data_IF_060669273823
#
_entry.id   IF_060669273823
#
_cell.length_a   1.000
_cell.length_b   1.000
_cell.length_c   1.000
_cell.angle_alpha   90.00
_cell.angle_beta   90.00
_cell.angle_gamma   90.00
#
_symmetry.space_group_name_H-M   'P 1'
#
loop_
_entity.id
_entity.type
_entity.pdbx_description
1 polymer ?
#
# COMPACT_ATOMS: atom_id res chain seq x y z
N UNK A 1 8.35 15.73 36.40
CA UNK A 1 8.80 16.59 35.17
C UNK A 1 8.03 15.71 34.19
N UNK A 2 7.72 16.37 33.12
CA UNK A 2 6.67 16.00 32.21
C UNK A 2 7.46 16.09 31.19
N UNK A 3 7.49 14.54 30.13
CA UNK A 3 8.06 14.74 28.81
C UNK A 3 7.50 15.57 27.38
N UNK A 4 9.01 16.31 26.66
CA UNK A 4 8.15 17.22 25.86
C UNK A 4 7.27 16.40 24.66
N UNK A 5 6.45 17.00 24.38
CA UNK A 5 5.32 17.17 23.78
C UNK A 5 6.13 16.64 21.96
N UNK A 6 7.41 16.75 21.59
CA UNK A 6 7.32 16.13 20.34
C UNK A 6 7.95 14.97 20.49
N UNK A 7 7.89 13.91 21.02
CA UNK A 7 7.42 12.20 21.70
C UNK A 7 6.37 11.71 21.12
N UNK A 8 5.54 12.40 20.90
CA UNK A 8 4.32 11.92 20.35
C UNK A 8 3.84 11.99 19.53
N UNK A 9 4.83 12.49 18.55
CA UNK A 9 4.30 12.55 17.14
C UNK A 9 4.86 11.28 16.42
N UNK A 10 5.26 9.86 16.65
CA UNK A 10 5.36 8.70 16.44
C UNK A 10 4.69 7.98 15.98
N UNK A 11 3.14 8.13 16.50
CA UNK A 11 1.89 6.96 16.33
C UNK A 11 1.11 7.32 14.94
N UNK A 12 1.49 5.75 14.43
CA UNK A 12 1.40 6.04 13.49
C UNK A 12 1.83 5.85 11.90
N UNK A 13 2.96 5.35 11.92
CA UNK A 13 3.14 4.82 10.64
C UNK A 13 2.83 3.43 10.46
N UNK A 14 1.76 2.69 9.80
CA UNK A 14 1.74 1.83 8.99
C UNK A 14 2.38 0.63 9.21
N UNK A 15 2.29 -0.17 10.31
CA UNK A 15 3.39 -1.52 10.41
C UNK A 15 2.82 -2.52 9.26
N UNK A 16 3.53 -2.59 8.24
CA UNK A 16 3.03 -2.99 7.09
C UNK A 16 3.43 -4.59 7.36
N UNK A 17 2.41 -5.37 7.89
CA UNK A 17 2.51 -6.83 8.10
C UNK A 17 3.15 -7.66 7.64
N UNK A 18 3.73 -8.29 7.20
CA UNK A 18 4.00 -9.23 6.15
C UNK A 18 3.08 -10.42 5.82
N UNK A 19 2.07 -10.70 6.86
CA UNK A 19 0.72 -11.61 6.59
C UNK A 19 -0.19 -10.56 5.58
N UNK A 20 -0.21 -9.23 5.76
CA UNK A 20 -1.06 -8.66 4.98
C UNK A 20 -0.96 -8.29 3.53
N UNK A 21 0.29 -8.48 3.16
CA UNK A 21 1.01 -8.03 1.83
C UNK A 21 1.07 -9.35 0.71
N UNK A 22 -0.05 -9.17 -0.17
CA UNK A 22 -1.09 -9.69 -1.03
C UNK A 22 0.01 -9.79 -2.80
N UNK A 23 0.29 -10.81 -3.96
CA UNK A 23 0.34 -10.06 -4.65
C UNK A 23 -0.56 -9.53 -5.18
N UNK A 24 -0.30 -8.95 -6.46
CA UNK A 24 -1.22 -8.41 -7.62
C UNK A 24 -2.92 -9.36 -7.64
N UNK A 25 -1.98 -10.63 -8.35
CA UNK A 25 -3.16 -11.85 -8.67
C UNK A 25 -4.03 -11.87 -7.22
N UNK A 26 -3.45 -11.84 -5.75
CA UNK A 26 -4.49 -12.56 -5.02
C UNK A 26 -4.72 -11.28 -4.81
N UNK A 27 -4.79 -10.02 -4.86
CA UNK A 27 -5.48 -8.72 -4.29
C UNK A 27 -6.38 -8.51 -5.62
N UNK A 28 -6.13 -9.44 -6.57
CA UNK A 28 -7.29 -9.15 -7.39
C UNK A 28 -8.58 -10.03 -7.60
N UNK A 29 -7.86 -11.28 -7.33
CA UNK A 29 -9.35 -12.27 -6.34
C UNK A 29 -9.74 -11.64 -5.08
N UNK A 30 -9.22 -10.86 -4.23
CA UNK A 30 -9.77 -11.05 -2.67
C UNK A 30 -10.74 -9.19 -2.69
N UNK A 31 -10.21 -8.35 -3.71
CA UNK A 31 -11.12 -7.53 -3.97
C UNK A 31 -11.24 -7.35 -5.06
N UNK A 32 -11.75 -7.81 -6.01
CA UNK A 32 -12.75 -8.20 -7.27
C UNK A 32 -12.56 -7.06 -7.81
N UNK A 33 -13.59 -6.65 -8.90
CA UNK A 33 -14.06 -5.89 -9.75
C UNK A 33 -13.13 -4.21 -9.20
N UNK A 34 -12.47 -3.63 -9.97
CA UNK A 34 -11.54 -2.42 -9.83
C UNK A 34 -10.09 -2.93 -9.73
N UNK A 35 -9.72 -3.87 -9.16
CA UNK A 35 -8.17 -4.04 -8.82
C UNK A 35 -8.08 -5.24 -9.95
N UNK A 36 -8.32 -5.47 -11.27
CA UNK A 36 -7.72 -6.16 -12.23
C UNK A 36 -5.69 -5.92 -11.81
N UNK A 37 -5.40 -6.06 -12.20
CA UNK A 37 -3.52 -6.36 -12.26
C UNK A 37 -3.34 -4.90 -13.43
N UNK A 38 -4.34 -5.21 -14.75
CA UNK A 38 -3.86 -3.35 -15.20
C UNK A 38 -4.30 -2.52 -14.34
N UNK A 39 -5.68 -1.96 -13.71
CA UNK A 39 -5.42 -1.15 -12.43
C UNK A 39 -5.41 -0.97 -11.70
N UNK A 40 -4.42 -1.92 -11.14
CA UNK A 40 -3.88 -2.07 -9.69
C UNK A 40 -2.26 -0.93 -10.44
N UNK A 41 -1.79 -1.70 -11.37
CA UNK A 41 -0.46 -1.01 -12.02
C UNK A 41 -0.76 0.64 -12.42
N UNK A 42 -1.47 1.05 -12.93
CA UNK A 42 -2.41 2.37 -13.07
C UNK A 42 -2.12 3.08 -11.87
N UNK A 43 -2.67 2.31 -10.50
CA UNK A 43 -2.73 3.13 -9.94
C UNK A 43 -1.15 3.80 -9.05
N UNK A 44 -0.24 2.63 -8.88
CA UNK A 44 0.99 2.65 -9.06
C UNK A 44 1.72 3.58 -9.57
N UNK A 45 1.63 3.52 -11.34
CA UNK A 45 2.12 4.15 -11.91
C UNK A 45 1.69 5.66 -12.27
N UNK A 46 0.26 6.19 -11.80
CA UNK A 46 -0.37 7.27 -11.77
C UNK A 46 0.21 7.98 -10.68
N UNK A 47 0.79 7.33 -9.35
CA UNK A 47 0.96 7.63 -7.69
C UNK A 47 0.20 7.62 -7.25
N UNK A 48 -0.94 7.50 -7.22
CA UNK A 48 -2.40 7.23 -6.52
C UNK A 48 -2.09 6.26 -4.88
N UNK A 49 -1.49 5.46 -5.63
CA UNK A 49 -0.75 4.07 -4.64
C UNK A 49 0.67 5.20 -4.58
N UNK A 50 0.85 5.36 -3.56
CA UNK A 50 2.22 5.34 -2.58
C UNK A 50 3.10 4.05 -2.15
N UNK A 51 4.28 3.96 -2.94
CA UNK A 51 5.21 3.08 -1.99
C UNK A 51 5.55 2.79 -0.28
N UNK A 52 5.48 1.69 0.23
CA UNK A 52 6.00 1.53 1.59
C UNK A 52 4.63 2.12 2.08
N UNK A 53 3.32 2.84 2.00
CA UNK A 53 2.36 2.70 2.28
C UNK A 53 0.72 1.62 1.53
N UNK A 54 1.11 1.81 0.34
CA UNK A 54 -0.14 1.06 -0.42
C UNK A 54 0.44 -0.20 -0.85
N UNK A 55 1.47 -0.23 -1.25
CA UNK A 55 2.20 -1.20 -1.66
C UNK A 55 3.86 -1.37 -1.75
N UNK A 56 4.76 -2.53 -1.44
CA UNK A 56 5.85 -2.75 -1.72
C UNK A 56 6.57 -3.33 -2.88
N UNK A 57 7.83 -2.52 -3.50
CA UNK A 57 8.21 -3.37 -4.72
C UNK A 57 9.41 -4.19 -4.17
N UNK A 58 9.20 -5.55 -4.01
CA UNK A 58 9.93 -6.12 -3.61
C UNK A 58 11.14 -6.91 -4.19
N UNK A 59 11.48 -6.24 -5.38
CA UNK A 59 12.41 -6.88 -6.78
C UNK A 59 13.76 -6.45 -5.89
N UNK A 60 14.66 -7.44 -6.12
CA UNK A 60 15.86 -7.85 -5.64
C UNK A 60 16.68 -6.44 -6.41
N UNK A 61 17.35 -6.07 -5.69
CA UNK A 61 18.19 -4.99 -6.56
C UNK A 61 19.17 -5.26 -7.62
N UNK A 62 18.91 -5.01 -8.63
CA UNK A 62 18.95 -5.14 -10.29
C UNK A 62 17.88 -5.70 -10.92
N UNK A 63 17.07 -6.05 -10.30
CA UNK A 63 15.99 -6.95 -11.07
C UNK A 63 15.21 -5.91 -12.18
N UNK A 64 15.55 -6.15 -13.59
CA UNK A 64 14.37 -5.24 -14.88
C UNK A 64 12.85 -5.52 -14.42
N UNK A 65 12.63 -6.88 -13.41
CA UNK A 65 11.03 -7.19 -12.84
C UNK A 65 10.60 -6.70 -11.80
N UNK A 66 10.04 -5.59 -11.38
CA UNK A 66 9.01 -5.68 -10.46
C UNK A 66 8.23 -6.82 -9.69
N UNK A 67 8.70 -6.94 -8.07
CA UNK A 67 8.09 -7.95 -7.56
C UNK A 67 6.81 -6.89 -6.59
N UNK A 68 5.59 -6.29 -7.44
CA UNK A 68 5.30 -6.02 -6.47
C UNK A 68 4.47 -6.59 -5.19
N UNK A 69 4.14 -6.36 -4.13
CA UNK A 69 3.38 -6.69 -3.14
C UNK A 69 2.41 -5.97 -2.61
N UNK A 70 1.31 -5.88 -2.57
CA UNK A 70 0.13 -4.97 -1.79
C UNK A 70 -0.11 -4.97 -0.12
N UNK A 71 -0.30 -4.03 0.33
CA UNK A 71 -0.71 -3.35 1.68
C UNK A 71 -1.77 -3.77 1.53
N UNK A 72 -2.80 -4.94 1.85
CA UNK A 72 -4.51 -4.90 1.26
C UNK A 72 -5.27 -3.93 2.03
N UNK A 73 -5.07 -4.05 4.16
CA UNK A 73 -5.49 -3.00 4.94
C UNK A 73 -5.32 -1.53 4.24
N UNK A 74 -3.87 -1.23 3.89
CA UNK A 74 -4.32 0.41 3.20
C UNK A 74 -5.09 0.22 1.68
N UNK A 75 -4.48 -0.43 1.49
CA UNK A 75 -5.84 -0.65 -0.12
C UNK A 75 -7.01 -0.10 0.05
N UNK A 76 -7.72 -1.58 1.60
CA UNK A 76 -9.45 -1.37 1.69
C UNK A 76 -9.34 0.10 2.31
N UNK A 77 -8.53 0.63 3.38
CA UNK A 77 -9.03 1.92 3.59
C UNK A 77 -9.20 2.91 2.80
N UNK A 78 -7.90 3.18 1.82
CA UNK A 78 -7.81 4.17 0.49
C UNK A 78 -9.28 3.44 -0.59
N UNK A 79 -9.78 2.57 -0.66
CA UNK A 79 -11.11 2.17 -1.55
C UNK A 79 -12.47 3.06 -0.24
N UNK A 80 -12.51 2.83 0.85
CA UNK A 80 -13.74 3.20 1.57
C UNK A 80 -13.20 5.22 2.16
N UNK A 81 -11.90 6.18 1.76
CA UNK A 81 -11.74 6.91 1.74
C UNK A 81 -12.67 7.69 0.22
N UNK A 82 -13.23 8.73 0.60
CA UNK A 82 -13.45 9.76 -0.69
C UNK A 82 -12.43 10.15 -1.08
N UNK A 83 -12.95 9.83 -2.77
CA UNK A 83 -11.51 10.33 -4.04
C UNK A 83 -11.56 12.08 -3.41
N UNK A 84 -12.35 12.84 -2.99
CA UNK A 84 -11.62 14.37 -2.46
C UNK A 84 -10.70 13.94 -1.29
N UNK A 85 -10.90 13.39 -1.05
CA UNK A 85 -9.90 12.93 0.43
C UNK A 85 -8.34 12.03 0.28
N UNK A 86 -8.21 11.26 -1.32
CA UNK A 86 -6.87 10.60 -1.52
C UNK A 86 -6.01 11.36 -2.07
#
# INVERSE_FOLDING_TARGET
>A
MSAPARYMKLKNKPTIKPEDLLTIAQTGEKLGKGFSRKSIMRRIDSGDWVEGIHFIDDARSNSKLRSIKINLPAVIEWRCTPADQR
#
